data_IF_973683968095
#
_entry.id   IF_973683968095
#
_cell.length_a   1.000
_cell.length_b   1.000
_cell.length_c   1.000
_cell.angle_alpha   90.00
_cell.angle_beta   90.00
_cell.angle_gamma   90.00
#
_symmetry.space_group_name_H-M   'P 1'
#
loop_
_entity.id
_entity.type
_entity.pdbx_description
1 polymer ?
#
# COMPACT_ATOMS: atom_id res chain seq x y z
N UNK A 1 -0.43 3.33 24.37
CA UNK A 1 -0.14 3.71 23.25
C UNK A 1 0.59 2.88 21.73
N UNK A 2 -0.14 2.73 21.42
CA UNK A 2 0.23 1.80 20.04
C UNK A 2 1.55 2.09 19.70
N UNK A 3 2.55 1.57 19.54
CA UNK A 3 3.66 1.73 18.55
C UNK A 3 3.61 1.82 17.52
N UNK A 4 4.02 2.54 16.56
CA UNK A 4 3.68 2.96 15.28
C UNK A 4 4.73 1.96 14.50
N UNK A 5 3.88 1.31 13.34
CA UNK A 5 4.73 0.57 12.51
C UNK A 5 4.92 0.66 11.23
N UNK A 6 5.41 0.13 10.41
CA UNK A 6 5.54 0.25 8.85
C UNK A 6 3.96 0.44 8.39
N UNK A 7 3.07 -0.06 8.75
CA UNK A 7 1.79 -0.26 8.33
C UNK A 7 0.82 0.40 8.58
N UNK A 8 1.09 1.03 10.04
CA UNK A 8 0.74 2.65 10.11
C UNK A 8 1.62 3.51 9.20
N UNK A 9 2.09 3.78 9.30
CA UNK A 9 2.89 4.58 8.47
C UNK A 9 2.29 4.37 6.89
N UNK A 10 2.34 3.52 6.15
CA UNK A 10 1.69 2.94 5.38
C UNK A 10 -0.25 3.50 5.31
N UNK A 11 -0.54 3.56 6.39
CA UNK A 11 -1.69 4.02 6.58
C UNK A 11 -2.31 5.48 6.23
N UNK A 12 -0.81 6.19 6.90
CA UNK A 12 -1.09 7.47 5.98
C UNK A 12 -0.40 8.41 4.64
N UNK A 13 -0.07 7.23 4.42
CA UNK A 13 0.13 7.20 2.44
C UNK A 13 -1.24 7.17 1.85
N UNK A 14 -1.70 5.64 2.11
CA UNK A 14 -2.85 5.15 1.69
C UNK A 14 -3.56 6.23 1.83
N UNK A 15 -3.95 6.82 3.16
CA UNK A 15 -5.12 7.83 3.08
C UNK A 15 -4.99 9.12 2.42
N UNK A 16 -3.70 9.81 2.64
CA UNK A 16 -3.31 10.82 1.28
C UNK A 16 -3.80 10.31 0.13
N UNK A 17 -3.52 9.21 -0.25
CA UNK A 17 -3.99 8.37 -1.45
C UNK A 17 -5.19 8.64 -1.86
N UNK A 18 -6.45 8.28 -0.97
CA UNK A 18 -7.76 8.48 -0.41
C UNK A 18 -8.41 9.77 -0.87
N UNK A 19 -7.80 10.53 -0.17
CA UNK A 19 -8.48 11.74 -0.06
C UNK A 19 -8.19 12.80 -1.32
N UNK A 20 -7.12 12.05 -2.44
CA UNK A 20 -6.76 12.56 -3.57
C UNK A 20 -7.02 12.02 -4.33
N UNK A 21 -8.08 11.02 -4.46
CA UNK A 21 -8.77 10.18 -5.62
C UNK A 21 -8.10 9.42 -6.29
N UNK A 22 -6.58 8.63 -5.87
CA UNK A 22 -5.56 8.22 -6.14
C UNK A 22 -5.16 6.99 -6.05
N UNK A 23 -5.18 6.14 -6.72
CA UNK A 23 -4.23 4.49 -6.53
C UNK A 23 -3.13 4.28 -6.67
N UNK A 24 -2.52 4.20 -5.45
CA UNK A 24 -1.24 3.90 -5.10
C UNK A 24 -0.71 2.37 -5.16
N UNK A 25 0.29 1.93 -5.88
CA UNK A 25 0.79 0.56 -5.77
C UNK A 25 2.25 0.91 -5.06
N UNK A 26 2.61 -0.77 -3.96
CA UNK A 26 3.95 -0.60 -3.55
C UNK A 26 4.76 -2.09 -3.61
N UNK A 27 5.86 -1.65 -4.02
CA UNK A 27 6.48 -2.64 -4.55
C UNK A 27 7.95 -2.46 -3.04
N UNK A 28 8.15 -3.59 -2.70
CA UNK A 28 9.57 -3.54 -2.27
C UNK A 28 10.85 -3.26 -2.55
N UNK A 29 11.43 -2.81 -1.99
CA UNK A 29 12.76 -1.83 -2.23
C UNK A 29 13.77 -1.81 -1.66
N UNK A 30 15.27 -1.12 -1.73
CA UNK A 30 16.09 -1.09 -1.11
C UNK A 30 16.43 0.67 -1.15
N UNK A 31 16.93 1.57 -0.45
CA UNK A 31 17.24 2.89 -0.27
C UNK A 31 18.29 2.94 0.69
N UNK A 32 19.01 3.89 -0.15
CA UNK A 32 20.10 3.95 1.01
C UNK A 32 19.72 5.04 2.28
N UNK A 33 20.24 4.86 3.31
CA UNK A 33 19.67 5.34 4.58
C UNK A 33 18.67 4.53 5.03
N UNK A 34 17.81 4.01 4.50
CA UNK A 34 16.58 3.24 5.04
C UNK A 34 16.80 1.81 5.14
N UNK A 35 15.59 1.00 6.11
CA UNK A 35 16.08 -0.37 6.34
C UNK A 35 15.45 -1.52 4.80
N UNK A 36 16.60 -2.18 4.52
CA UNK A 36 16.79 -2.90 3.07
C UNK A 36 14.95 -3.70 3.27
N UNK A 37 14.63 -4.53 4.28
CA UNK A 37 13.34 -5.15 4.64
C UNK A 37 12.54 -4.54 5.09
N UNK A 38 12.39 -3.12 5.16
CA UNK A 38 11.13 -2.68 5.54
C UNK A 38 11.15 -1.17 4.79
N UNK A 39 11.43 -0.88 3.34
CA UNK A 39 11.02 -0.24 2.49
C UNK A 39 10.41 -0.64 1.39
N UNK A 40 9.56 0.48 0.77
CA UNK A 40 8.69 0.17 -0.43
C UNK A 40 8.43 1.41 -1.27
N UNK A 41 9.12 1.53 -2.84
CA UNK A 41 8.14 2.13 -3.29
C UNK A 41 7.03 2.51 -3.64
N UNK A 42 6.39 3.37 -3.45
CA UNK A 42 5.41 4.21 -3.98
C UNK A 42 4.98 4.50 -5.37
N UNK A 43 4.54 3.94 -6.19
CA UNK A 43 3.94 3.75 -7.57
C UNK A 43 2.57 4.80 -7.82
N UNK A 44 2.78 5.38 -9.07
CA UNK A 44 1.27 6.20 -9.47
C UNK A 44 1.40 5.75 -10.75
N UNK A 45 0.46 5.25 -11.52
CA UNK A 45 0.13 4.91 -13.43
C UNK A 45 1.56 4.25 -13.54
N UNK A 46 2.18 2.93 -12.87
CA UNK A 46 3.36 2.52 -13.13
C UNK A 46 4.78 3.86 -12.90
N UNK A 47 4.39 4.73 -12.43
CA UNK A 47 5.91 5.70 -12.20
C UNK A 47 6.14 5.54 -10.62
N UNK A 48 7.44 5.75 -10.40
CA UNK A 48 7.97 5.96 -8.68
C UNK A 48 7.61 7.36 -8.73
N UNK A 49 6.76 7.43 -7.47
CA UNK A 49 6.25 8.96 -6.79
C UNK A 49 6.45 9.04 -5.49
N UNK A 50 7.39 8.08 -4.89
CA UNK A 50 8.11 8.04 -3.71
C UNK A 50 8.27 7.05 -3.24
N UNK A 51 8.90 6.81 -1.54
CA UNK A 51 8.81 5.95 -1.27
C UNK A 51 8.56 6.00 0.49
N UNK A 52 7.96 4.98 0.83
CA UNK A 52 7.65 4.82 2.32
C UNK A 52 9.13 3.46 2.97
N UNK A 53 9.51 4.13 4.31
CA UNK A 53 10.44 3.24 4.86
C UNK A 53 10.88 3.22 6.31
N UNK A 54 11.29 2.06 7.25
CA UNK A 54 11.75 2.76 8.52
C UNK A 54 13.50 2.75 8.17
N UNK A 55 13.67 4.00 8.90
CA UNK A 55 15.06 4.44 8.81
C UNK A 55 16.28 3.18 9.44
N UNK A 56 17.19 3.21 8.80
CA UNK A 56 18.00 2.32 8.79
C UNK A 56 18.86 2.08 10.55
N UNK A 57 18.84 0.85 10.98
CA UNK A 57 19.05 1.11 12.08
C UNK A 57 20.35 1.89 12.60
N UNK A 58 21.29 2.14 11.79
CA UNK A 58 22.26 2.44 11.79
C UNK A 58 21.99 3.90 12.21
N UNK A 59 21.12 4.73 11.02
CA UNK A 59 20.72 6.05 10.93
C UNK A 59 20.13 6.25 12.58
N UNK A 60 19.14 5.58 12.97
CA UNK A 60 18.25 5.35 14.20
C UNK A 60 19.35 6.07 15.45
N UNK A 61 20.57 5.26 15.24
CA UNK A 61 21.69 5.17 16.13
C UNK A 61 22.06 5.97 16.24
N UNK A 62 22.54 7.03 15.57
CA UNK A 62 23.66 7.94 14.87
C UNK A 62 22.38 9.04 15.22
N UNK A 63 21.43 9.55 15.51
CA UNK A 63 20.43 10.18 15.63
C UNK A 63 19.65 10.28 16.62
N UNK A 64 19.93 9.15 17.85
CA UNK A 64 18.91 8.75 19.08
C UNK A 64 17.75 8.36 19.09
N UNK A 65 17.24 8.22 17.70
CA UNK A 65 15.94 8.12 17.46
C UNK A 65 15.66 6.59 17.79
N UNK A 66 14.44 6.31 18.47
CA UNK A 66 13.69 4.63 18.22
C UNK A 66 13.20 4.44 17.02
N UNK A 67 12.82 3.48 16.78
CA UNK A 67 12.35 2.93 15.44
C UNK A 67 11.23 4.16 14.90
N UNK A 68 12.28 4.23 13.83
CA UNK A 68 11.16 5.61 13.03
C UNK A 68 10.63 5.33 11.51
N UNK A 69 9.89 5.87 11.10
CA UNK A 69 9.38 5.45 9.56
C UNK A 69 9.07 6.86 9.16
N UNK A 70 9.53 7.18 7.69
CA UNK A 70 9.48 8.19 6.66
C UNK A 70 8.65 7.93 5.53
N UNK A 71 8.22 8.91 5.05
CA UNK A 71 7.77 8.78 3.29
C UNK A 71 8.34 9.70 2.60
N UNK A 72 8.21 10.07 1.28
CA UNK A 72 8.18 10.78 0.54
C UNK A 72 7.89 10.71 -0.43
N UNK A 73 7.13 11.96 -1.16
CA UNK A 73 6.22 11.53 -2.17
C UNK A 73 6.26 12.83 -2.98
N UNK A 74 6.19 13.21 -4.06
CA UNK A 74 6.69 13.75 -5.58
C UNK A 74 5.70 14.51 -5.08
N UNK A 75 4.78 16.03 -4.83
CA UNK A 75 3.67 16.38 -4.82
C UNK A 75 3.13 16.64 -5.82
N UNK A 76 4.14 17.28 -7.18
CA UNK A 76 3.64 17.49 -8.54
C UNK A 76 3.16 16.58 -8.95
N UNK A 77 3.57 15.31 -9.24
CA UNK A 77 3.50 14.15 -9.84
C UNK A 77 2.28 14.03 -9.16
N UNK A 78 1.77 13.91 -8.24
CA UNK A 78 0.24 13.44 -7.73
C UNK A 78 -0.65 14.62 -8.13
N UNK A 79 -0.07 16.34 -8.06
CA UNK A 79 -1.32 17.09 -8.62
C UNK A 79 -1.29 16.83 -10.26
N UNK A 80 -0.17 16.72 -10.66
CA UNK A 80 -0.64 16.39 -12.11
C UNK A 80 -1.85 15.46 -12.75
N UNK A 81 -2.61 15.11 -11.57
CA UNK A 81 -3.25 13.61 -11.80
C UNK A 81 -4.55 14.60 -11.97
N UNK A 82 -5.41 14.37 -13.20
CA UNK A 82 -6.74 14.89 -13.19
C UNK A 82 -7.35 13.91 -12.95
N UNK A 83 -8.39 14.03 -11.42
CA UNK A 83 -9.29 12.73 -11.12
C UNK A 83 -10.22 13.09 -11.47
N UNK A 84 -10.62 14.30 -12.02
CA UNK A 84 -12.17 14.46 -12.46
C UNK A 84 -12.99 14.84 -11.48
N UNK A 85 -14.76 13.91 -11.76
CA UNK A 85 -15.63 14.11 -10.60
C UNK A 85 -15.89 12.87 -10.13
N UNK A 86 -15.82 12.80 -9.18
CA UNK A 86 -16.29 11.73 -8.00
C UNK A 86 -17.18 11.01 -8.91
N UNK A 87 -16.91 9.52 -9.09
CA UNK A 87 -17.84 8.61 -9.64
C UNK A 87 -18.87 7.87 -8.66
N UNK A 88 -19.90 8.26 -9.35
CA UNK A 88 -21.27 8.06 -8.13
C UNK A 88 -21.29 6.20 -8.71
N UNK A 89 -21.36 5.44 -8.14
CA UNK A 89 -22.38 4.32 -7.85
C UNK A 89 -23.76 3.97 -7.06
N UNK A 90 -24.44 3.34 -7.89
CA UNK A 90 -25.41 2.92 -6.99
C UNK A 90 -25.90 2.12 -6.42
N UNK A 91 -26.66 2.19 -4.69
CA UNK A 91 -25.80 1.27 -3.75
C UNK A 91 -27.25 0.13 -3.91
N UNK A 92 -26.28 -1.01 -3.94
CA UNK A 92 -26.55 -2.27 -4.16
C UNK A 92 -27.90 -2.21 -3.32
N UNK A 93 -28.86 -3.24 -4.29
CA UNK A 93 -30.14 -3.49 -3.52
C UNK A 93 -29.92 -4.79 -2.43
N UNK A 94 -29.03 -5.43 -3.19
CA UNK A 94 -29.13 -7.06 -2.42
C UNK A 94 -27.66 -6.72 -2.39
N UNK A 95 -28.08 -8.26 -0.85
CA UNK A 95 -26.34 -8.13 -0.21
C UNK A 95 -25.39 -8.89 -1.57
N UNK A 96 -24.02 -8.45 -1.25
CA UNK A 96 -23.11 -9.51 -1.88
C UNK A 96 -23.00 -10.91 -1.07
N UNK A 97 -21.71 -11.76 -1.55
CA UNK A 97 -21.40 -12.95 -1.26
C UNK A 97 -20.21 -12.61 -1.16
N UNK A 98 -19.61 -13.11 0.23
CA UNK A 98 -18.22 -13.57 0.68
C UNK A 98 -18.21 -14.23 0.85
N UNK A 99 -16.53 -15.30 0.80
CA UNK A 99 -15.89 -16.51 0.46
C UNK A 99 -14.26 -16.26 1.51
N UNK A 100 -14.11 -16.90 2.42
CA UNK A 100 -12.61 -17.15 2.58
C UNK A 100 -12.07 -18.54 1.91
N UNK A 101 -10.80 -18.16 1.86
CA UNK A 101 -10.08 -18.92 0.88
C UNK A 101 -8.79 -19.52 1.96
N UNK A 102 -7.92 -20.12 2.03
CA UNK A 102 -6.69 -20.45 2.77
C UNK A 102 -5.74 -20.66 1.96
N UNK A 103 -4.14 -20.46 1.40
CA UNK A 103 -3.53 -20.59 0.40
C UNK A 103 -2.31 -20.64 0.85
N UNK A 104 -1.59 -21.70 0.53
CA UNK A 104 -0.27 -21.78 1.21
C UNK A 104 1.11 -21.47 -0.62
N UNK A 105 1.34 -20.44 -0.18
CA UNK A 105 2.53 -19.64 -1.06
C UNK A 105 3.76 -19.53 -0.57
N UNK A 106 4.59 -19.39 -1.69
CA UNK A 106 6.00 -18.79 -1.18
C UNK A 106 5.95 -18.01 -0.40
N UNK A 107 7.07 -17.67 0.78
CA UNK A 107 7.12 -16.81 1.88
C UNK A 107 7.41 -15.30 0.71
N UNK A 108 7.95 -15.61 -0.39
CA UNK A 108 8.67 -14.04 -0.96
C UNK A 108 7.77 -14.07 -1.80
N UNK A 109 6.70 -14.74 -1.85
CA UNK A 109 5.59 -13.53 -3.15
C UNK A 109 5.00 -12.67 -2.19
N UNK A 110 5.04 -11.19 -3.12
CA UNK A 110 3.99 -10.78 -2.64
C UNK A 110 2.28 -10.47 -2.72
N UNK A 111 1.65 -10.30 -1.45
CA UNK A 111 0.37 -10.46 -1.91
C UNK A 111 -0.60 -9.51 -2.47
N UNK A 112 0.53 -8.11 -2.96
CA UNK A 112 -0.56 -7.63 -4.20
C UNK A 112 -0.43 -8.47 -5.19
N UNK A 113 0.52 -9.51 -5.79
CA UNK A 113 0.32 -10.16 -7.12
C UNK A 113 -0.52 -11.32 -6.39
N UNK A 114 -0.85 -12.06 -5.55
CA UNK A 114 -2.31 -12.60 -5.23
C UNK A 114 -3.15 -11.88 -5.22
N UNK A 115 -3.71 -11.05 -4.97
CA UNK A 115 -4.70 -9.66 -4.78
C UNK A 115 -5.07 -9.70 -6.63
N UNK A 116 -3.95 -8.75 -6.93
CA UNK A 116 -4.24 -8.75 -8.75
C UNK A 116 -4.60 -9.83 -9.11
N UNK A 117 -3.61 -10.74 -8.95
CA UNK A 117 -4.42 -12.47 -9.62
C UNK A 117 -5.71 -12.79 -9.68
N UNK A 118 -6.44 -12.58 -8.12
CA UNK A 118 -8.12 -12.82 -7.94
C UNK A 118 -8.50 -11.70 -8.48
N UNK A 119 -8.05 -10.48 -8.37
CA UNK A 119 -9.23 -9.78 -9.22
C UNK A 119 -9.25 -9.43 -10.78
N UNK A 120 -7.83 -10.15 -11.47
CA UNK A 120 -8.03 -10.30 -12.72
C UNK A 120 -9.00 -11.50 -13.11
N UNK A 121 -9.38 -12.77 -12.27
CA UNK A 121 -10.07 -13.48 -12.31
C UNK A 121 -11.73 -13.56 -11.97
N UNK A 122 -11.72 -12.55 -11.18
CA UNK A 122 -12.81 -12.38 -10.72
C UNK A 122 -14.34 -11.88 -11.47
N UNK A 123 -13.88 -11.94 -12.66
CA UNK A 123 -15.51 -11.40 -13.74
C UNK A 123 -15.34 -10.23 -12.83
N UNK A 124 -17.22 -9.87 -13.42
CA UNK A 124 -18.14 -8.98 -13.58
C UNK A 124 -18.59 -8.52 -11.79
N UNK A 125 -18.44 -9.70 -11.29
CA UNK A 125 -19.31 -10.16 -10.08
C UNK A 125 -18.24 -9.59 -8.30
N UNK A 126 -17.00 -9.77 -9.14
CA UNK A 126 -16.16 -9.31 -8.22
C UNK A 126 -16.01 -8.08 -7.28
N UNK A 127 -15.90 -7.71 -6.47
CA UNK A 127 -15.96 -6.71 -5.42
C UNK A 127 -14.46 -5.67 -5.00
N UNK A 128 -14.33 -6.75 -4.25
CA UNK A 128 -13.19 -6.67 -3.67
C UNK A 128 -12.54 -8.00 -2.77
N UNK A 129 -11.18 -8.03 -2.97
CA UNK A 129 -10.70 -9.58 -2.29
C UNK A 129 -9.24 -8.54 -0.73
N UNK A 130 -9.14 -9.42 0.20
CA UNK A 130 -8.48 -8.88 1.00
C UNK A 130 -8.20 -9.96 2.44
N UNK A 131 -6.42 -9.49 2.20
CA UNK A 131 -5.69 -10.30 3.25
C UNK A 131 -6.23 -10.57 4.62
N UNK A 132 -6.53 -10.95 5.66
CA UNK A 132 -7.15 -10.67 6.86
C UNK A 132 -5.85 -11.76 8.03
N UNK A 133 -5.43 -12.41 7.60
CA UNK A 133 -4.36 -13.28 7.85
C UNK A 133 -3.39 -13.68 7.30
N UNK A 134 -2.15 -13.81 8.22
CA UNK A 134 -0.85 -14.60 7.42
C UNK A 134 -0.07 -15.05 8.78
N UNK A 135 0.08 -16.40 8.46
CA UNK A 135 0.95 -17.42 8.99
C UNK A 135 2.43 -17.79 8.74
#
# INVERSE_FOLDING_TARGET
KEAIDFFIAKGFVDRIAEVLDLSFAYEATEIDGLHPGRTAHVYLNDQVVGFIGELHPNVEKDYDLKQTYVFELNYDKLMAVAVGYINYEPIPRFPGVTRDIALVINRDLPSAKLLDTIKQNGGDIFQNAQVFDVY
#
